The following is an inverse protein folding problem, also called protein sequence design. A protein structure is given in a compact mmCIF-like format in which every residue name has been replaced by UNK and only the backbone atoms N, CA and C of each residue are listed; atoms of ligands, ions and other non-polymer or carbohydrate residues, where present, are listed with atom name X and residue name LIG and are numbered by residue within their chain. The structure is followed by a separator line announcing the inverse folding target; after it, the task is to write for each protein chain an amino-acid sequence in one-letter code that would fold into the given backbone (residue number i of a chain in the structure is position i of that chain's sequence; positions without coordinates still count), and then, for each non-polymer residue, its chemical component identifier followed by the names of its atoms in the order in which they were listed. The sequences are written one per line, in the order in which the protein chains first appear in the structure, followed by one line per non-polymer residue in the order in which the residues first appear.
data_IF_932790276671
#
_entry.id   IF_932790276671
#
_cell.length_a   1.000
_cell.length_b   1.000
_cell.length_c   1.000
_cell.angle_alpha   90.00
_cell.angle_beta   90.00
_cell.angle_gamma   90.00
#
_symmetry.space_group_name_H-M   'P 1'
#
loop_
_entity.id
_entity.type
_entity.pdbx_description
1 polymer ?
#
# COMPACT_ATOMS: atom_id res chain seq x y z
N UNK A 1 19.29 -1.99 -3.42
CA UNK A 1 18.88 -1.20 -4.32
C UNK A 1 18.90 0.47 -3.90
N UNK A 2 18.20 1.25 -4.33
CA UNK A 2 18.28 2.56 -3.85
C UNK A 2 16.83 3.13 -3.84
N UNK A 3 16.25 4.21 -3.35
CA UNK A 3 14.35 4.51 -3.37
C UNK A 3 14.24 4.41 -4.81
N UNK A 4 15.01 5.44 -5.22
CA UNK A 4 14.08 5.76 -7.24
C UNK A 4 14.21 4.12 -7.88
N UNK A 5 15.31 3.26 -7.52
CA UNK A 5 14.92 1.88 -7.85
C UNK A 5 13.58 1.01 -7.78
N UNK A 6 13.91 1.30 -6.47
CA UNK A 6 12.29 0.41 -6.22
C UNK A 6 11.12 1.09 -6.39
N UNK A 7 10.46 2.46 -6.76
CA UNK A 7 9.73 3.11 -7.25
C UNK A 7 10.04 2.62 -8.61
N UNK A 8 10.86 2.90 -9.30
CA UNK A 8 11.04 2.18 -10.79
C UNK A 8 10.70 0.93 -11.05
N UNK A 9 10.78 0.05 -10.26
CA UNK A 9 10.34 -1.60 -10.28
C UNK A 9 9.00 -1.90 -9.86
N UNK A 10 7.75 -0.81 -8.85
CA UNK A 10 6.65 -0.95 -8.57
C UNK A 10 6.01 -0.19 -9.78
N UNK A 11 5.93 0.85 -10.30
CA UNK A 11 5.57 1.03 -11.21
C UNK A 11 5.89 0.54 -12.92
N UNK A 12 7.00 0.18 -13.20
CA UNK A 12 6.62 -0.87 -14.15
C UNK A 12 5.74 -1.80 -14.25
N UNK A 13 5.67 -2.34 -12.83
CA UNK A 13 4.90 -3.66 -12.60
C UNK A 13 3.26 -3.39 -12.84
N UNK A 14 3.63 -2.04 -12.03
CA UNK A 14 1.79 -1.28 -12.04
C UNK A 14 1.38 -1.30 -13.29
N UNK A 15 1.90 -0.45 -14.27
CA UNK A 15 1.79 -0.53 -15.75
C UNK A 15 1.51 -1.41 -16.30
N UNK A 16 2.11 -2.80 -16.41
CA UNK A 16 2.51 -3.87 -16.96
C UNK A 16 1.18 -4.79 -16.98
N UNK A 17 0.65 -4.45 -15.12
CA UNK A 17 -0.75 -5.48 -14.93
C UNK A 17 -2.08 -4.40 -15.01
N UNK A 18 -1.94 -3.39 -15.80
CA UNK A 18 -3.02 -2.94 -16.67
C UNK A 18 -3.82 -2.64 -15.46
N UNK A 19 -3.18 -1.92 -13.74
CA UNK A 19 -3.99 -1.63 -12.97
C UNK A 19 -4.61 -3.18 -12.20
N UNK A 20 -4.62 -4.18 -12.07
CA UNK A 20 -5.09 -5.66 -11.95
C UNK A 20 -4.20 -5.86 -10.50
N UNK A 21 -4.20 -5.62 -9.14
CA UNK A 21 -2.90 -5.93 -8.08
C UNK A 21 -2.61 -7.66 -7.97
N UNK A 22 -3.47 -8.55 -8.39
CA UNK A 22 -3.17 -9.90 -8.33
C UNK A 22 -2.39 -10.27 -9.63
N UNK A 23 -2.29 -9.24 -10.59
CA UNK A 23 -1.45 -9.19 -12.02
C UNK A 23 0.30 -8.84 -11.24
N UNK A 24 -0.07 -7.25 -10.79
CA UNK A 24 0.55 -6.60 -10.52
C UNK A 24 1.42 -7.20 -8.81
N UNK A 25 1.12 -7.76 -7.95
CA UNK A 25 1.79 -8.83 -7.66
C UNK A 25 3.07 -9.96 -8.29
N UNK A 26 2.35 -10.47 -8.98
CA UNK A 26 2.61 -11.91 -9.84
C UNK A 26 3.93 -10.98 -10.98
N UNK A 27 3.69 -10.03 -11.32
CA UNK A 27 4.84 -9.70 -12.48
C UNK A 27 5.71 -9.24 -10.98
N UNK A 28 5.33 -8.62 -10.16
CA UNK A 28 6.76 -7.89 -8.97
C UNK A 28 7.56 -8.99 -8.62
N UNK A 29 6.65 -10.04 -8.48
CA UNK A 29 7.57 -11.23 -7.95
C UNK A 29 9.05 -12.15 -9.28
N UNK A 30 8.13 -12.12 -10.27
CA UNK A 30 8.88 -12.08 -11.29
C UNK A 30 10.10 -11.14 -11.88
N UNK A 31 10.27 -10.02 -11.92
CA UNK A 31 10.69 -9.01 -11.79
C UNK A 31 11.75 -8.69 -10.71
N UNK A 32 11.55 -9.53 -9.79
CA UNK A 32 12.38 -9.22 -8.71
C UNK A 32 13.33 -10.33 -8.56
N UNK A 33 12.83 -11.49 -9.36
CA UNK A 33 13.69 -12.55 -9.18
C UNK A 33 15.00 -12.83 -10.72
N UNK A 34 14.78 -11.24 -11.48
CA UNK A 34 15.96 -10.85 -12.09
C UNK A 34 17.01 -9.90 -11.56
N UNK A 35 16.94 -9.98 -10.35
CA UNK A 35 17.83 -9.37 -9.26
C UNK A 35 18.90 -10.25 -8.26
N UNK A 36 19.63 -9.71 -8.03
CA UNK A 36 20.40 -10.83 -6.97
C UNK A 36 19.82 -10.24 -5.39
N UNK A 37 19.61 -11.72 -4.57
CA UNK A 37 19.21 -11.69 -3.46
C UNK A 37 19.57 -10.23 -2.45
N UNK A 38 20.69 -9.57 -2.59
CA UNK A 38 20.80 -8.36 -1.91
C UNK A 38 19.71 -7.36 -2.38
N UNK A 39 19.80 -7.27 -3.43
CA UNK A 39 18.80 -6.46 -3.80
C UNK A 39 16.98 -6.48 -3.83
N UNK A 40 16.94 -7.45 -3.43
CA UNK A 40 15.36 -7.89 -3.36
C UNK A 40 15.35 -7.99 -1.67
N UNK A 41 16.07 -7.96 -0.46
CA UNK A 41 15.93 -7.41 0.59
C UNK A 41 16.42 -6.38 0.56
N UNK A 42 17.43 -4.87 -0.19
CA UNK A 42 16.57 -3.96 -0.38
C UNK A 42 15.39 -3.25 -0.66
N UNK A 43 14.87 -3.81 -1.96
CA UNK A 43 13.34 -3.92 -1.67
C UNK A 43 12.54 -4.31 -0.80
N UNK A 44 12.67 -5.06 -0.05
CA UNK A 44 11.97 -5.70 1.20
C UNK A 44 11.91 -4.57 2.08
N UNK A 45 13.71 -3.89 2.65
CA UNK A 45 13.10 -2.92 3.21
C UNK A 45 12.40 -1.31 2.94
N UNK A 46 12.35 -1.18 1.75
CA UNK A 46 11.70 0.13 0.93
C UNK A 46 10.33 -0.10 1.35
N UNK A 47 9.70 -1.59 1.13
CA UNK A 47 8.34 -1.92 1.01
C UNK A 47 8.36 -1.82 2.22
N UNK A 48 8.70 -2.16 3.37
CA UNK A 48 8.68 -2.76 4.78
C UNK A 48 8.44 -1.01 5.56
N UNK A 49 9.68 -0.01 4.90
CA UNK A 49 9.32 1.63 5.65
C UNK A 49 8.32 1.88 5.27
N UNK A 50 7.40 1.92 4.03
CA UNK A 50 6.58 2.59 3.71
C UNK A 50 5.26 2.00 4.26
N UNK A 51 5.55 0.72 3.97
CA UNK A 51 4.20 -0.06 5.13
C UNK A 51 3.67 0.16 6.36
N UNK A 52 5.07 0.56 7.27
CA UNK A 52 5.16 1.53 8.38
C UNK A 52 4.53 3.11 8.32
N UNK A 53 5.42 3.64 7.32
CA UNK A 53 4.94 4.97 7.38
C UNK A 53 3.63 5.23 7.07
N UNK A 54 2.62 4.54 6.21
CA UNK A 54 1.43 4.49 5.46
C UNK A 54 0.05 3.96 7.25
N UNK A 55 1.27 3.62 8.11
CA UNK A 55 0.13 3.03 9.51
C UNK A 55 -0.06 4.47 10.14
N UNK A 56 -1.35 4.77 10.00
CA UNK A 56 -1.59 6.53 10.34
C UNK A 56 -3.00 6.46 10.32
N UNK A 57 -3.78 6.80 11.55
CA UNK A 57 -5.16 7.17 11.61
C UNK A 57 -6.21 7.94 10.21
N UNK A 58 -5.55 8.56 9.72
CA UNK A 58 -6.04 9.55 8.65
C UNK A 58 -5.73 8.90 7.79
N UNK A 59 -4.95 7.92 7.09
CA UNK A 59 -4.73 7.08 5.80
C UNK A 59 -5.98 5.85 5.97
N UNK A 60 -5.93 5.53 7.59
CA UNK A 60 -7.15 3.90 7.67
C UNK A 60 -8.67 4.87 7.13
N UNK A 61 -8.61 5.91 7.84
CA UNK A 61 -10.08 6.76 7.75
C UNK A 61 -10.17 6.94 6.43
N UNK A 62 -8.88 7.60 5.15
CA UNK A 62 -9.19 7.41 4.14
C UNK A 62 -9.48 6.17 3.31
N UNK A 63 -8.90 5.16 3.44
CA UNK A 63 -9.13 3.34 2.81
C UNK A 63 -10.82 3.15 3.54
N UNK A 64 -11.51 3.70 4.81
CA UNK A 64 -12.52 3.20 5.31
C UNK A 64 -13.53 3.74 4.14
N UNK A 65 -13.17 4.87 4.06
CA UNK A 65 -14.49 5.84 2.91
C UNK A 65 -14.52 4.74 1.53
N UNK A 66 -12.93 4.82 1.16
CA UNK A 66 -12.89 3.65 -0.08
C UNK A 66 -13.41 2.65 -0.01
N UNK A 67 -13.48 1.83 0.82
CA UNK A 67 -13.92 0.08 0.93
C UNK A 67 -15.24 0.04 1.64
N UNK A 68 -15.58 1.46 1.71
CA UNK A 68 -16.91 1.44 2.98
C UNK A 68 -16.75 0.95 4.52
N UNK A 69 -15.69 0.87 4.77
CA UNK A 69 -15.02 0.32 6.25
C UNK A 69 -13.95 -0.40 5.99
N UNK A 70 -13.15 -0.42 6.62
CA UNK A 70 -11.52 -0.85 7.30
C UNK A 70 -11.62 -1.48 8.53
N UNK A 71 -11.33 -2.93 8.67
CA UNK A 71 -10.88 -3.72 9.37
C UNK A 71 -9.15 -3.54 9.77
N UNK A 72 -8.73 -4.10 10.98
CA UNK A 72 -7.31 -3.91 10.86
C UNK A 72 -6.47 -4.59 9.40
N UNK A 73 -6.76 -5.83 8.85
CA UNK A 73 -6.34 -6.82 8.06
C UNK A 73 -6.71 -6.06 6.88
N UNK A 74 -7.78 -5.26 6.46
CA UNK A 74 -8.27 -4.62 5.59
C UNK A 74 -7.69 -3.04 5.01
N UNK A 75 -6.73 -2.40 6.55
CA UNK A 75 -5.90 -1.48 6.38
C UNK A 75 -4.84 -1.92 5.77
N UNK A 76 -4.13 -3.16 6.72
CA UNK A 76 -2.62 -3.86 6.08
C UNK A 76 -2.72 -3.89 4.48
N UNK A 77 -4.00 -4.19 3.56
CA UNK A 77 -3.96 -4.90 2.15
C UNK A 77 -4.09 -3.42 1.90
N UNK A 78 -5.15 -2.33 1.92
CA UNK A 78 -5.19 -1.12 1.57
C UNK A 78 -3.39 -0.41 1.60
N UNK A 79 -2.75 -0.77 2.56
CA UNK A 79 -1.39 0.05 2.64
C UNK A 79 -0.84 -0.70 1.48
N UNK A 80 -0.55 -2.01 1.32
CA UNK A 80 0.15 -2.77 0.21
C UNK A 80 -0.43 -2.46 -1.29
N UNK A 81 -1.79 -1.90 -1.57
CA UNK A 81 -1.90 -1.50 -2.86
C UNK A 81 -1.52 -0.32 -2.60
N UNK A 82 -1.76 0.91 -1.47
CA UNK A 82 -1.44 2.41 -1.73
C UNK A 82 0.57 2.55 -2.32
N UNK A 83 0.93 1.31 -1.65
CA UNK A 83 2.45 1.23 -1.88
C UNK A 83 2.68 1.13 -3.84
N UNK A 84 1.92 0.03 -4.14
CA UNK A 84 1.22 -0.63 -5.38
C UNK A 84 0.92 0.99 -6.40
N UNK A 85 0.22 1.91 -6.28
CA UNK A 85 -0.20 2.97 -6.49
C UNK A 85 1.15 3.81 -7.19
N UNK A 86 2.52 3.17 -6.68
CA UNK A 86 3.25 4.62 -6.96
C UNK A 86 3.76 5.54 -5.95
N UNK A 87 4.54 6.46 -6.22
CA UNK A 87 5.63 6.89 -5.90
C UNK A 87 4.76 8.31 -5.57
N UNK A 88 4.17 8.92 -6.52
CA UNK A 88 3.31 10.34 -6.54
C UNK A 88 1.89 9.89 -5.38
N UNK A 89 1.21 9.17 -5.95
CA UNK A 89 -0.20 8.80 -5.23
C UNK A 89 0.16 7.95 -3.68
N UNK A 90 1.52 7.67 -3.17
CA UNK A 90 1.64 7.35 -1.68
C UNK A 90 2.30 8.93 -1.26
N UNK A 91 2.95 9.41 -1.74
CA UNK A 91 3.61 10.71 -1.00
C UNK A 91 2.19 11.39 -0.70
N UNK A 92 1.63 11.75 -1.81
CA UNK A 92 0.10 12.58 -1.92
C UNK A 92 -0.72 12.45 -0.54
N UNK A 93 -0.98 10.72 -0.36
CA UNK A 93 -2.24 9.59 0.43
C UNK A 93 -1.10 10.08 2.01
N UNK A 94 -0.37 9.95 2.11
CA UNK A 94 0.51 9.94 3.15
C UNK A 94 0.49 11.16 3.82
N UNK A 95 0.69 11.85 2.89
CA UNK A 95 0.94 13.76 3.43
C UNK A 95 -0.82 14.28 3.87
N UNK A 96 -1.82 13.79 2.76
CA UNK A 96 -3.11 14.66 2.91
C UNK A 96 -3.80 13.12 2.30
N UNK A 97 -4.40 12.46 2.94
CA UNK A 97 -5.36 11.03 2.49
C UNK A 97 -6.41 11.74 1.89
N UNK A 98 -7.03 12.80 1.96
CA UNK A 98 -7.98 13.51 0.90
C UNK A 98 -7.82 13.53 -0.12
N UNK A 99 -6.49 13.85 -0.36
CA UNK A 99 -6.25 14.17 -1.91
C UNK A 99 -6.33 13.10 -2.56
N UNK A 100 -6.35 11.52 -2.40
CA UNK A 100 -6.78 10.82 -3.10
C UNK A 100 -7.87 10.38 -4.16
N UNK A 101 -8.81 11.44 -3.82
CA UNK A 101 -9.76 12.12 -4.63
C UNK A 101 -9.57 12.83 -5.69
N UNK A 102 -8.32 13.65 -6.17
CA UNK A 102 -7.64 14.18 -7.54
C UNK A 102 -6.87 12.80 -7.67
N UNK A 103 -6.68 11.68 -7.31
CA UNK A 103 -5.89 10.44 -8.06
C UNK A 103 -6.36 9.37 -9.04
N UNK A 104 -7.42 9.33 -8.03
CA UNK A 104 -8.32 8.16 -7.93
C UNK A 104 -9.51 8.62 -9.64
N UNK A 105 -9.45 7.78 -10.21
CA UNK A 105 -10.50 7.89 -11.65
C UNK A 105 -11.88 7.07 -11.28
N UNK A 106 -11.51 6.08 -10.94
CA UNK A 106 -13.01 5.13 -10.01
C UNK A 106 -12.16 4.19 -9.17
N UNK A 107 -12.53 3.68 -7.99
CA UNK A 107 -12.43 2.64 -6.98
C UNK A 107 -13.20 1.38 -7.48
N UNK A 108 -13.02 0.31 -7.51
CA UNK A 108 -13.90 -1.02 -7.45
C UNK A 108 -13.38 -1.39 -6.03
N UNK A 109 -14.09 -1.59 -4.90
CA UNK A 109 -13.78 -2.04 -3.87
C UNK A 109 -13.65 -3.71 -3.81
N UNK A 110 -14.12 -4.11 -4.56
CA UNK A 110 -13.76 -5.77 -5.08
C UNK A 110 -12.49 -5.90 -4.99
N UNK A 111 -11.73 -4.93 -6.11
CA UNK A 111 -10.71 -5.15 -6.71
C UNK A 111 -8.89 -4.22 -5.89
N UNK A 112 -9.55 -2.92 -6.29
CA UNK A 112 -8.67 -1.76 -5.60
C UNK A 112 -8.80 -1.95 -4.21
N UNK A 113 -7.74 -1.66 -3.73
CA UNK A 113 -6.95 -1.52 -2.20
C UNK A 113 -7.33 -2.78 -1.58
N UNK A 114 -7.30 -4.05 -1.96
CA UNK A 114 -6.98 -5.45 -1.74
C UNK A 114 -5.72 -5.76 -2.33
N UNK A 115 -4.63 -5.70 -1.74
CA UNK A 115 -3.17 -6.23 -2.32
C UNK A 115 -2.04 -6.88 -1.71
N UNK A 116 -2.65 -7.77 -0.68
CA UNK A 116 -1.73 -8.67 0.36
C UNK A 116 -0.39 -8.92 -0.61
N UNK A 117 -0.60 -9.77 -1.23
CA UNK A 117 -0.08 -10.46 -2.12
C UNK A 117 1.46 -9.66 -2.48
N UNK A 118 1.37 -8.29 -2.78
CA UNK A 118 2.33 -7.32 -2.98
C UNK A 118 3.30 -7.08 -1.79
N UNK A 119 2.73 -7.61 -0.67
CA UNK A 119 3.56 -7.08 0.59
C UNK A 119 4.27 -8.66 0.90
N UNK A 120 3.72 -9.62 0.14
CA UNK A 120 5.00 -11.17 0.04
C UNK A 120 5.68 -11.17 -0.95
N UNK A 121 5.67 -9.99 -1.62
CA UNK A 121 6.42 -10.04 -3.38
C UNK A 121 7.90 -10.61 -3.51
N UNK A 122 8.30 -9.93 -2.38
CA UNK A 122 9.95 -9.92 -1.92
C UNK A 122 10.10 -11.08 -1.12
N UNK A 123 9.74 -11.78 0.14
CA UNK A 123 9.93 -12.56 0.87
C UNK A 123 10.08 -14.02 -0.44
N UNK A 124 8.83 -13.90 -1.20
CA UNK A 124 8.83 -14.82 -2.09
C UNK A 124 9.88 -14.98 -3.13
N UNK A 125 9.97 -13.95 -3.93
CA UNK A 125 11.39 -14.27 -4.59
C UNK A 125 12.66 -14.13 -3.83
N UNK A 126 12.64 -13.72 -2.37
CA UNK A 126 13.77 -14.26 -1.88
C UNK A 126 13.76 -15.41 -1.46
N UNK A 127 13.41 -16.43 -1.10
CA UNK A 127 12.80 -17.35 -0.86
C UNK A 127 13.31 -18.64 -1.91
N UNK A 128 12.61 -18.11 -3.43
CA UNK A 128 12.50 -18.90 -4.87
C UNK A 128 14.34 -18.71 -4.95
N UNK A 129 14.78 -17.65 -4.67
CA UNK A 129 16.22 -17.34 -5.35
C UNK A 129 17.22 -18.13 -4.47
N UNK A 130 17.14 -18.20 -3.00
CA UNK A 130 17.85 -18.56 -1.97
C UNK A 130 17.46 -20.06 -1.25
N UNK A 131 16.40 -20.60 -1.33
CA UNK A 131 15.72 -21.67 -0.84
C UNK A 131 15.61 -21.30 0.88
N UNK A 132 16.22 -20.52 1.49
CA UNK A 132 15.62 -19.50 2.76
C UNK A 132 14.38 -18.70 2.65
N UNK A 133 14.19 -18.81 3.75
CA UNK A 133 13.21 -17.82 4.48
C UNK A 133 13.78 -16.30 4.65
N UNK A 134 13.25 -15.20 4.36
CA UNK A 134 13.99 -13.93 4.19
C UNK A 134 13.95 -13.84 5.86
N UNK A 135 15.48 -13.30 6.01
CA UNK A 135 15.90 -12.64 7.15
C UNK A 135 15.59 -11.67 7.77
N UNK A 136 15.60 -10.98 8.85
CA UNK A 136 15.70 -10.31 9.61
C UNK A 136 15.91 -9.12 9.07
N UNK A 137 15.11 -7.74 8.33
CA UNK A 137 15.81 -6.51 7.62
C UNK A 137 16.13 -5.71 8.46
N UNK A 138 16.63 -5.99 9.66
CA UNK A 138 17.06 -4.71 10.39
C UNK A 138 16.07 -3.58 10.79
N UNK A 139 14.89 -3.37 10.27
CA UNK A 139 14.26 -2.39 10.81
C UNK A 139 13.29 -2.39 12.12
N UNK A 140 13.10 -1.23 12.66
CA UNK A 140 12.93 -1.40 13.47
C UNK A 140 11.11 -1.25 13.61
N UNK A 141 10.66 -2.38 14.69
CA UNK A 141 8.91 -2.87 14.48
C UNK A 141 8.36 -1.18 14.26
N UNK A 142 7.43 -1.85 13.33
CA UNK A 142 5.80 -1.14 13.29
C UNK A 142 5.77 -0.74 14.77
N UNK A 143 4.59 0.63 15.46
CA UNK A 143 4.64 1.48 16.17
C UNK A 143 3.05 0.35 16.92
N UNK A 144 2.77 0.23 17.87
CA UNK A 144 1.68 -0.68 18.14
C UNK A 144 0.34 0.32 17.91
N UNK A 145 0.88 1.26 17.42
CA UNK A 145 -1.37 1.86 17.43
C UNK A 145 -0.35 2.92 16.03
N UNK A 146 -1.68 3.02 15.31
CA UNK A 146 -0.89 4.24 14.31
C UNK A 146 -0.93 5.66 14.45
N UNK A 147 -0.18 5.88 14.29
CA UNK A 147 0.46 7.58 14.02
C UNK A 147 -0.98 8.74 14.36
N UNK A 148 -1.00 9.45 14.79
CA UNK A 148 -1.79 10.49 14.51
C UNK A 148 -3.09 10.31 15.90
N UNK A 149 -4.02 11.11 15.23
CA UNK A 149 -5.13 10.71 16.21
C UNK A 149 -6.11 9.77 15.97
N UNK A 150 -6.70 9.30 16.98
CA UNK A 150 -7.64 7.99 16.52
C UNK A 150 -9.03 8.91 16.32
N UNK A 151 -9.97 8.67 14.97
CA UNK A 151 -11.24 8.98 15.74
C UNK A 151 -12.07 7.81 14.95
N UNK A 152 -13.38 7.89 15.21
CA UNK A 152 -14.38 6.77 14.68
C UNK A 152 -14.38 6.67 13.29
N UNK A 153 -13.93 5.98 12.51
CA UNK A 153 -14.49 5.02 11.19
C UNK A 153 -15.64 4.97 11.16
N UNK A 154 -16.29 4.39 12.23
CA UNK A 154 -17.99 3.92 11.79
C UNK A 154 -18.70 5.04 11.94
N UNK A 155 -18.46 6.26 11.90
CA UNK A 155 -19.43 7.79 11.93
C UNK A 155 -19.44 7.96 10.75
N UNK A 156 -20.05 7.78 9.55
CA UNK A 156 -20.04 8.62 8.21
C UNK A 156 -19.82 10.10 8.47
N UNK A 157 -20.54 10.66 9.97
CA UNK A 157 -20.48 12.31 9.31
C UNK A 157 -19.37 13.08 9.68
N UNK A 158 -18.57 11.89 10.64
CA UNK A 158 -17.25 12.03 10.83
C UNK A 158 -16.29 12.05 9.55
N UNK A 159 -15.91 10.73 9.22
CA UNK A 159 -15.90 10.59 7.91
C UNK A 159 -16.02 11.74 6.73
N UNK A 160 -17.25 12.05 6.23
CA UNK A 160 -17.55 13.23 5.58
C UNK A 160 -17.12 14.56 6.10
N UNK A 161 -16.53 14.69 7.04
CA UNK A 161 -16.38 16.20 7.50
C UNK A 161 -14.82 16.45 7.61
N UNK A 162 -13.85 15.32 7.38
CA UNK A 162 -12.57 14.74 7.58
C UNK A 162 -12.14 14.66 6.25
N UNK A 163 -12.73 13.74 5.68
CA UNK A 163 -12.41 13.73 4.04
C UNK A 163 -13.82 14.00 2.79
N UNK A 164 -14.08 15.62 2.85
CA UNK A 164 -14.25 16.34 2.48
C UNK A 164 -14.75 15.59 0.78
N UNK A 165 -13.46 15.40 0.21
CA UNK A 165 -13.30 14.94 -1.39
C UNK A 165 -13.71 13.73 -1.45
N UNK A 166 -12.84 12.70 -0.83
CA UNK A 166 -13.11 11.47 -0.95
C UNK A 166 -14.17 11.43 -0.88
N UNK A 167 -15.20 11.71 0.11
CA UNK A 167 -16.79 11.33 0.71
C UNK A 167 -17.78 11.91 -0.84
N UNK A 168 -17.70 12.41 -1.00
CA UNK A 168 -18.22 13.36 -2.40
C UNK A 168 -18.73 12.61 -3.58
N UNK A 169 -17.01 12.11 -3.54
CA UNK A 169 -16.93 11.38 -4.79
C UNK A 169 -17.42 9.45 -4.71
N UNK A 170 -16.82 8.85 -3.30
CA UNK A 170 -17.05 7.26 -3.17
C UNK A 170 -17.80 7.04 -1.67
N UNK A 171 -18.11 8.10 -1.27
CA UNK A 171 -18.86 7.85 0.15
C UNK A 171 -20.54 7.29 -0.07
N UNK A 172 -20.23 6.28 0.92
CA UNK A 172 -21.63 5.71 0.93
C UNK A 172 -22.91 6.66 1.12
N UNK A 173 -23.59 6.51 -0.22
CA UNK A 173 -24.75 7.45 -0.18
C UNK A 173 -26.17 6.84 0.17
#
# INVERSE_FOLDING_TARGET
MDETEFWEIIDSTREAAEGDPEEHADLLVERLLQLDPESVLDFARHFEARFNRAYRWDVWGAAAVLLGGASDDAFDFFRCWLIGQGREIFEAAVHDPDSLAEFLDDFDDEIDGDAEDLGYAADEAYEQLTGIVTPDLGLPPQSAEPEGTPFGFEDDAALAARFPLLWERFGAG
#
